data_IF_782365682618
#
_entry.id   IF_782365682618
#
_cell.length_a   1.000
_cell.length_b   1.000
_cell.length_c   1.000
_cell.angle_alpha   90.00
_cell.angle_beta   90.00
_cell.angle_gamma   90.00
#
_symmetry.space_group_name_H-M   'P 1'
#
loop_
_entity.id
_entity.type
_entity.pdbx_description
1 polymer ?
#
# COMPACT_ATOMS: atom_id res chain seq x y z
N UNK A 1 -15.67 15.75 -1.21
CA UNK A 1 -14.54 16.05 -1.53
C UNK A 1 -14.64 15.28 -3.12
N UNK A 2 -14.62 15.54 -4.51
CA UNK A 2 -14.54 15.10 -5.43
C UNK A 2 -12.63 14.69 -5.73
N UNK A 3 -12.60 13.39 -5.66
CA UNK A 3 -11.56 12.91 -5.95
C UNK A 3 -11.14 13.25 -7.56
N UNK A 4 -10.30 14.38 -8.30
CA UNK A 4 -10.50 13.96 -9.84
C UNK A 4 -9.02 12.36 -9.85
N UNK A 5 -9.34 12.05 -10.88
CA UNK A 5 -8.80 10.80 -11.35
C UNK A 5 -7.60 11.44 -12.09
N UNK A 6 -6.18 12.19 -11.91
CA UNK A 6 -5.47 12.36 -12.81
C UNK A 6 -5.16 11.11 -13.09
N UNK A 7 -4.55 10.84 -14.31
CA UNK A 7 -3.82 9.72 -15.31
C UNK A 7 -2.58 9.71 -14.43
N UNK A 8 -1.94 8.33 -14.43
CA UNK A 8 -0.54 8.79 -13.62
C UNK A 8 0.14 7.98 -14.87
N UNK A 9 0.87 9.67 -15.81
CA UNK A 9 1.45 9.97 -16.85
C UNK A 9 3.12 9.53 -16.85
N UNK A 10 3.37 9.45 -15.80
CA UNK A 10 5.23 9.19 -15.74
C UNK A 10 5.34 8.36 -14.67
N UNK A 11 6.25 7.21 -14.31
CA UNK A 11 6.99 6.55 -12.57
C UNK A 11 7.13 7.55 -12.04
N UNK A 12 7.15 7.29 -10.20
CA UNK A 12 7.09 8.05 -9.14
C UNK A 12 6.63 9.41 -9.05
N UNK A 13 5.35 9.83 -9.81
CA UNK A 13 4.33 10.84 -9.15
C UNK A 13 3.18 10.29 -8.98
N UNK A 14 3.09 9.08 -9.20
CA UNK A 14 1.13 8.72 -8.47
C UNK A 14 1.26 7.27 -7.60
N UNK A 15 1.46 7.11 -6.41
CA UNK A 15 1.26 6.04 -6.05
C UNK A 15 0.06 5.55 -5.18
N UNK A 16 -0.36 4.18 -5.21
CA UNK A 16 -1.53 3.97 -4.31
C UNK A 16 -0.88 2.99 -3.23
N UNK A 17 -1.31 3.47 -2.34
CA UNK A 17 -0.93 2.17 -0.60
C UNK A 17 -2.14 1.60 -0.36
N UNK A 18 -1.59 0.45 -0.05
CA UNK A 18 -2.88 -0.56 0.65
C UNK A 18 -2.69 -0.95 2.07
N UNK A 19 -3.62 -0.79 3.22
CA UNK A 19 -2.98 -1.46 4.57
C UNK A 19 -4.53 -2.77 4.77
N UNK A 20 -3.83 -3.90 4.74
CA UNK A 20 -4.26 -4.93 4.49
C UNK A 20 -3.88 -5.70 5.82
N UNK A 21 -5.34 -6.43 6.69
CA UNK A 21 -5.01 -7.03 8.10
C UNK A 21 -4.83 -8.66 7.73
N UNK A 22 -3.54 -9.39 7.93
CA UNK A 22 -3.88 -10.10 7.96
C UNK A 22 -4.44 -11.73 9.06
N UNK A 23 -5.13 -12.25 9.15
CA UNK A 23 -5.82 -13.31 10.41
C UNK A 23 -4.32 -14.30 10.17
N UNK A 24 -3.47 -14.92 10.94
CA UNK A 24 -2.55 -15.53 11.23
C UNK A 24 -3.32 -16.35 12.68
N UNK A 25 -2.84 -18.20 12.80
CA UNK A 25 -2.74 -18.75 13.43
C UNK A 25 -2.37 -18.24 15.26
N UNK A 26 -1.32 -16.96 15.04
CA UNK A 26 -0.36 -16.64 15.87
C UNK A 26 -0.76 -15.24 16.33
N UNK A 27 -1.77 -14.44 15.40
CA UNK A 27 -2.17 -13.24 15.90
C UNK A 27 -2.46 -12.59 14.50
N UNK A 28 -2.20 -10.95 14.67
CA UNK A 28 -2.69 -10.26 13.28
C UNK A 28 -1.23 -10.08 12.90
N UNK A 29 -0.98 -9.75 11.51
CA UNK A 29 0.41 -9.25 11.00
C UNK A 29 -0.61 -8.28 10.12
N UNK A 30 0.33 -7.02 10.16
CA UNK A 30 -0.52 -5.83 9.48
C UNK A 30 0.71 -5.79 8.21
N UNK A 31 0.24 -5.79 7.05
CA UNK A 31 0.89 -5.11 6.07
C UNK A 31 0.84 -4.48 5.21
N UNK A 32 1.61 -3.52 4.99
CA UNK A 32 1.35 -2.48 4.10
C UNK A 32 2.17 -2.39 3.01
N UNK A 33 1.30 -1.94 1.73
CA UNK A 33 2.32 -2.29 0.52
C UNK A 33 1.70 -0.77 -0.40
N UNK A 34 3.22 -0.58 -1.14
CA UNK A 34 2.98 0.60 -2.35
C UNK A 34 3.33 0.60 -3.46
N UNK A 35 2.23 0.91 -4.52
CA UNK A 35 2.18 0.43 -5.66
C UNK A 35 2.63 1.80 -6.75
N UNK A 36 3.43 1.66 -7.49
CA UNK A 36 3.53 2.97 -8.68
C UNK A 36 2.62 2.30 -9.72
N UNK A 37 1.70 3.84 -9.69
CA UNK A 37 0.72 3.12 -10.59
C UNK A 37 0.88 3.54 -12.22
N UNK A 38 1.81 3.98 -12.41
CA UNK A 38 2.57 4.18 -13.83
C UNK A 38 3.12 2.68 -14.70
N UNK A 39 4.03 2.29 -13.59
CA UNK A 39 4.61 1.25 -13.73
C UNK A 39 3.97 -0.34 -13.44
N UNK A 40 3.19 -0.53 -12.54
CA UNK A 40 2.30 -1.33 -12.02
C UNK A 40 3.69 -2.35 -10.74
N UNK A 41 4.27 -1.63 -10.63
CA UNK A 41 5.61 -2.21 -9.40
C UNK A 41 5.26 -1.81 -8.17
N UNK A 42 5.40 -2.93 -7.13
CA UNK A 42 5.96 -2.61 -5.57
C UNK A 42 6.39 -1.73 -5.76
N UNK A 43 6.80 -0.48 -5.27
CA UNK A 43 8.19 0.59 -4.59
C UNK A 43 8.26 0.35 -3.22
N UNK A 44 7.23 -0.01 -2.44
CA UNK A 44 7.70 -0.59 -1.07
C UNK A 44 6.57 -1.50 -0.28
N UNK A 45 7.11 -1.91 0.71
CA UNK A 45 6.03 -2.56 1.96
C UNK A 45 6.63 -3.02 3.02
N UNK A 46 5.74 -3.16 4.01
CA UNK A 46 6.20 -3.46 4.92
C UNK A 46 5.53 -4.60 6.52
N UNK A 47 5.89 -5.12 7.22
CA UNK A 47 5.16 -6.15 7.80
C UNK A 47 5.35 -5.85 9.05
N UNK A 48 4.35 -5.78 10.01
CA UNK A 48 4.29 -5.49 11.58
C UNK A 48 3.23 -6.35 12.11
N UNK A 49 3.64 -7.22 13.14
CA UNK A 49 3.07 -7.89 14.40
C UNK A 49 2.20 -7.03 15.28
N UNK A 50 3.06 -6.26 15.61
CA UNK A 50 2.68 -4.91 16.28
C UNK A 50 1.58 -4.01 15.78
N UNK A 51 0.20 -3.88 16.26
CA UNK A 51 -0.45 -2.70 16.30
C UNK A 51 0.67 -1.67 17.28
N UNK A 52 0.79 -0.63 16.26
CA UNK A 52 1.78 0.47 17.08
C UNK A 52 0.28 1.21 17.81
N UNK A 53 0.81 1.13 19.46
CA UNK A 53 0.12 1.56 20.30
C UNK A 53 0.00 3.29 20.60
#
# INVERSE_FOLDING_TARGET
>A
MLVTEESADCEGKHWAGDFTYIRTGSGWLYHAVVVDLYSRRVVGWSFSRKRNK
#
